data_IF_290994447528
#
_entry.id   IF_290994447528
#
_cell.length_a   1.000
_cell.length_b   1.000
_cell.length_c   1.000
_cell.angle_alpha   90.00
_cell.angle_beta   90.00
_cell.angle_gamma   90.00
#
_symmetry.space_group_name_H-M   'P 1'
#
loop_
_entity.id
_entity.type
_entity.pdbx_description
1 polymer ?
#
# COMPACT_ATOMS: atom_id res chain seq x y z
N UNK A 1 -4.65 -62.50 36.60
CA UNK A 1 -3.83 -62.71 35.18
C UNK A 1 -4.37 -62.18 34.39
N UNK A 2 -3.80 -62.36 32.60
CA UNK A 2 -3.54 -61.34 31.68
C UNK A 2 -4.90 -60.70 31.07
N UNK A 3 -4.67 -59.42 30.67
CA UNK A 3 -4.59 -58.64 29.19
C UNK A 3 -6.03 -59.16 28.17
N UNK A 4 -6.41 -58.56 27.88
CA UNK A 4 -7.70 -58.65 26.49
C UNK A 4 -7.48 -57.36 25.98
N UNK A 5 -7.45 -57.18 24.92
CA UNK A 5 -7.87 -55.88 24.18
C UNK A 5 -8.78 -56.37 22.94
N UNK A 6 -9.67 -55.93 22.58
CA UNK A 6 -10.61 -55.92 21.24
C UNK A 6 -11.42 -54.62 21.27
N UNK A 7 -10.95 -54.13 20.14
CA UNK A 7 -10.88 -53.31 19.49
C UNK A 7 -12.02 -53.53 18.40
N UNK A 8 -13.66 -53.54 17.82
CA UNK A 8 -14.35 -53.94 16.95
C UNK A 8 -14.82 -52.60 16.02
N UNK A 9 -14.57 -53.07 15.23
CA UNK A 9 -14.65 -51.92 13.62
C UNK A 9 -15.65 -52.26 13.43
N UNK A 10 -17.01 -51.46 13.33
CA UNK A 10 -18.38 -51.60 12.86
C UNK A 10 -18.55 -50.24 11.69
N UNK A 11 -18.51 -50.63 10.49
CA UNK A 11 -18.98 -50.61 9.15
C UNK A 11 -19.24 -48.66 9.40
N UNK A 12 -18.83 -48.24 7.82
CA UNK A 12 -19.20 -47.49 7.29
C UNK A 12 -20.52 -47.60 6.75
N UNK A 13 -21.50 -46.27 6.92
CA UNK A 13 -22.85 -46.74 6.54
C UNK A 13 -22.98 -45.06 5.54
N UNK A 14 -23.20 -44.88 4.26
CA UNK A 14 -23.17 -43.71 3.33
C UNK A 14 -24.65 -43.88 3.31
N UNK A 15 -24.91 -42.41 3.86
CA UNK A 15 -26.04 -41.36 3.28
C UNK A 15 -25.70 -40.45 2.35
N UNK A 16 -25.92 -41.46 1.08
CA UNK A 16 -26.20 -39.68 -0.05
C UNK A 16 -27.48 -39.17 0.05
N UNK A 17 -27.52 -37.95 -0.02
CA UNK A 17 -28.59 -37.16 0.03
C UNK A 17 -27.84 -35.45 -0.63
N UNK A 18 -28.80 -35.65 -1.87
CA UNK A 18 -28.16 -34.61 -2.96
C UNK A 18 -28.15 -33.06 -2.61
N UNK A 19 -27.43 -32.39 -3.25
CA UNK A 19 -27.31 -31.01 -3.75
C UNK A 19 -28.78 -30.22 -3.54
N UNK A 20 -29.19 -29.06 -3.52
CA UNK A 20 -29.94 -27.97 -4.15
C UNK A 20 -29.76 -26.63 -3.02
N UNK A 21 -28.72 -26.00 -3.17
CA UNK A 21 -28.92 -24.24 -2.60
C UNK A 21 -27.78 -23.48 -2.58
N UNK A 22 -27.70 -23.51 -4.57
CA UNK A 22 -26.55 -22.54 -5.35
C UNK A 22 -27.70 -21.14 -6.05
N UNK A 23 -27.66 -20.28 -4.95
CA UNK A 23 -27.49 -18.94 -5.41
C UNK A 23 -26.93 -18.01 -4.03
N UNK A 24 -26.01 -17.18 -4.40
CA UNK A 24 -24.83 -16.22 -3.81
C UNK A 24 -24.27 -16.61 -2.77
N UNK A 25 -22.78 -16.25 -2.85
CA UNK A 25 -22.24 -15.37 -3.34
C UNK A 25 -21.47 -15.90 -4.25
N UNK A 26 -21.45 -15.85 -5.71
CA UNK A 26 -20.08 -15.82 -6.54
C UNK A 26 -19.80 -14.86 -7.62
N UNK A 27 -19.32 -14.15 -6.79
CA UNK A 27 -18.73 -12.78 -6.99
C UNK A 27 -17.67 -11.79 -6.00
N UNK A 28 -16.64 -12.35 -6.54
CA UNK A 28 -15.24 -11.62 -5.85
C UNK A 28 -13.93 -12.23 -6.85
N UNK A 29 -14.18 -13.19 -7.10
CA UNK A 29 -13.12 -13.76 -7.29
C UNK A 29 -12.65 -14.05 -8.98
N UNK A 30 -12.68 -12.92 -9.69
CA UNK A 30 -12.52 -12.76 -11.36
C UNK A 30 -12.02 -11.24 -11.89
N UNK A 31 -10.75 -11.02 -11.37
CA UNK A 31 -9.91 -10.14 -12.25
C UNK A 31 -8.67 -10.45 -12.16
N UNK A 32 -8.17 -11.79 -12.82
CA UNK A 32 -6.74 -12.26 -13.35
C UNK A 32 -7.04 -12.09 -14.86
N UNK A 33 -5.96 -11.08 -15.31
CA UNK A 33 -5.45 -11.48 -16.54
C UNK A 33 -6.33 -10.86 -18.03
N UNK A 34 -5.96 -9.61 -18.04
CA UNK A 34 -5.29 -9.61 -19.67
C UNK A 34 -5.60 -7.89 -20.29
N UNK A 35 -4.72 -7.58 -20.04
CA UNK A 35 -4.13 -6.44 -20.96
C UNK A 35 -2.68 -6.86 -21.81
N UNK A 36 -2.87 -7.58 -22.55
CA UNK A 36 -1.17 -7.73 -23.49
C UNK A 36 -1.55 -6.26 -24.24
N UNK A 37 -0.37 -5.59 -24.19
CA UNK A 37 0.09 -4.69 -25.01
C UNK A 37 -0.89 -4.49 -26.34
N UNK A 38 -1.03 -3.41 -26.38
CA UNK A 38 -1.39 -2.82 -27.87
C UNK A 38 -0.29 -1.37 -27.42
N UNK A 39 0.82 -1.23 -28.21
CA UNK A 39 1.40 -1.07 -29.44
C UNK A 39 0.49 0.44 -29.64
N UNK A 40 0.83 1.67 -28.67
CA UNK A 40 0.90 2.88 -29.68
C UNK A 40 1.98 3.73 -29.00
N UNK A 41 3.27 3.20 -29.65
CA UNK A 41 4.24 4.01 -29.24
C UNK A 41 4.16 5.61 -29.79
N UNK A 42 3.88 5.96 -28.86
CA UNK A 42 4.40 7.66 -28.37
C UNK A 42 5.20 7.54 -26.93
N UNK A 43 6.50 7.25 -27.56
CA UNK A 43 7.41 8.61 -25.96
C UNK A 43 6.89 9.49 -25.79
N UNK A 44 6.79 9.42 -24.25
CA UNK A 44 6.84 10.29 -23.63
C UNK A 44 8.16 10.01 -23.16
N UNK A 45 9.00 10.64 -23.74
CA UNK A 45 10.33 10.89 -22.93
C UNK A 45 9.67 12.28 -21.96
N UNK A 46 9.27 11.75 -20.62
CA UNK A 46 9.54 12.98 -19.86
C UNK A 46 10.77 12.65 -18.50
N UNK A 47 11.84 13.66 -18.80
CA UNK A 47 12.68 13.14 -17.51
C UNK A 47 11.72 13.71 -16.19
N UNK A 48 12.22 14.31 -15.26
CA UNK A 48 11.71 14.19 -14.17
C UNK A 48 10.61 15.37 -13.76
N UNK A 49 9.67 15.77 -14.46
CA UNK A 49 8.48 16.73 -14.22
C UNK A 49 7.50 16.30 -14.27
N UNK A 50 6.28 15.57 -13.35
CA UNK A 50 4.68 16.17 -13.80
C UNK A 50 4.34 14.48 -14.31
N UNK A 51 4.54 13.46 -13.77
CA UNK A 51 3.77 12.33 -13.73
C UNK A 51 2.74 12.71 -12.85
N UNK A 52 1.40 13.24 -13.09
CA UNK A 52 0.28 13.26 -12.48
C UNK A 52 -0.03 12.25 -11.77
N UNK A 53 0.01 11.87 -10.27
CA UNK A 53 -0.26 10.55 -9.48
C UNK A 53 -1.62 10.00 -9.84
N UNK A 54 -2.11 8.34 -9.79
CA UNK A 54 -3.46 7.74 -10.36
C UNK A 54 -3.31 7.73 -8.68
N UNK A 55 -5.36 7.38 -8.68
CA UNK A 55 -5.66 7.53 -7.14
C UNK A 55 -5.05 6.46 -6.60
N UNK A 56 -4.71 5.42 -7.09
CA UNK A 56 -3.88 4.38 -6.80
C UNK A 56 -2.54 4.64 -6.19
N UNK A 57 -1.71 5.01 -6.83
CA UNK A 57 -0.90 5.77 -6.08
C UNK A 57 -0.86 6.26 -4.85
N UNK A 58 -1.55 7.16 -4.57
CA UNK A 58 -1.82 7.93 -3.89
C UNK A 58 -2.53 6.96 -2.44
N UNK A 59 -3.31 6.24 -2.72
CA UNK A 59 -3.72 5.32 -1.44
C UNK A 59 -2.53 4.39 -1.53
N UNK A 60 -1.32 3.67 -2.37
CA UNK A 60 -0.51 3.22 -1.97
C UNK A 60 0.79 4.08 -1.21
N UNK A 61 0.80 5.40 -1.41
CA UNK A 61 1.44 6.28 -0.91
C UNK A 61 0.97 6.82 0.66
N UNK A 62 -0.45 6.75 0.82
CA UNK A 62 -0.81 6.98 1.95
C UNK A 62 -0.70 5.92 3.02
N UNK A 63 -0.77 4.48 2.24
CA UNK A 63 -0.49 3.41 3.15
C UNK A 63 1.14 3.10 3.64
N UNK A 64 2.05 3.66 2.50
CA UNK A 64 3.29 3.63 3.12
C UNK A 64 3.73 4.87 4.12
N UNK A 65 3.04 6.01 3.81
CA UNK A 65 3.45 7.13 4.69
C UNK A 65 2.84 6.87 6.03
N UNK A 66 1.13 6.11 6.42
CA UNK A 66 1.20 5.75 7.61
C UNK A 66 2.06 4.34 8.55
N UNK A 67 2.84 3.64 7.72
CA UNK A 67 3.96 2.87 8.07
C UNK A 67 5.46 3.63 8.83
N UNK A 68 5.69 4.40 7.91
CA UNK A 68 7.21 4.91 8.01
C UNK A 68 7.00 6.32 8.48
N UNK A 69 5.77 7.52 8.15
CA UNK A 69 6.05 8.44 8.56
C UNK A 69 5.08 9.17 9.57
N UNK A 70 3.86 8.78 9.46
CA UNK A 70 3.17 8.70 10.67
C UNK A 70 3.35 8.81 11.90
N UNK A 71 4.13 8.36 12.61
CA UNK A 71 5.02 8.31 13.83
C UNK A 71 5.53 9.24 14.14
N UNK A 72 5.71 10.01 13.69
CA UNK A 72 6.09 11.52 13.53
C UNK A 72 5.54 12.96 13.28
N UNK A 73 4.90 12.75 11.55
CA UNK A 73 3.96 13.49 10.60
C UNK A 73 2.83 13.43 11.15
N UNK A 74 2.62 12.75 11.90
CA UNK A 74 0.84 12.39 12.49
C UNK A 74 0.12 11.36 11.58
N UNK A 75 -1.25 10.73 11.08
CA UNK A 75 -1.68 10.28 10.63
C UNK A 75 -2.35 11.34 9.77
N UNK A 76 -2.70 11.47 8.92
CA UNK A 76 -3.40 11.92 7.74
C UNK A 76 -2.39 13.43 7.60
N UNK A 77 -0.82 13.34 7.77
CA UNK A 77 0.09 14.63 7.91
C UNK A 77 -0.35 15.67 9.20
N UNK A 78 -1.33 15.16 9.51
CA UNK A 78 -2.07 16.00 11.00
C UNK A 78 -0.93 15.45 11.98
N UNK A 79 0.19 16.96 12.51
CA UNK A 79 0.60 15.95 13.93
C UNK A 79 0.07 16.91 14.94
N UNK A 80 -0.12 16.58 16.17
CA UNK A 80 -0.72 17.19 17.45
C UNK A 80 0.52 18.33 18.09
N UNK A 81 1.42 18.45 17.03
CA UNK A 81 2.55 18.97 18.13
C UNK A 81 4.16 19.66 17.14
N UNK A 82 4.57 20.57 17.42
CA UNK A 82 5.61 21.40 16.50
C UNK A 82 7.09 20.44 16.48
N UNK A 83 6.99 19.32 17.11
CA UNK A 83 8.46 18.68 17.17
C UNK A 83 8.83 17.88 15.38
N UNK A 84 7.66 17.98 15.01
CA UNK A 84 7.97 17.96 13.53
C UNK A 84 7.12 18.73 12.53
N UNK A 85 7.82 19.10 11.49
CA UNK A 85 7.57 20.08 10.13
C UNK A 85 6.18 19.62 9.47
N UNK A 86 5.03 20.46 9.83
CA UNK A 86 3.81 20.01 9.21
C UNK A 86 3.81 20.06 7.17
N UNK A 87 3.85 19.36 7.12
CA UNK A 87 3.67 18.46 5.78
C UNK A 87 2.88 19.07 4.66
N UNK A 88 1.58 19.41 5.56
CA UNK A 88 0.30 20.08 4.81
C UNK A 88 0.91 21.30 4.33
N UNK A 89 1.85 22.42 5.09
CA UNK A 89 2.40 23.47 4.66
C UNK A 89 3.84 23.08 3.71
N UNK A 90 3.81 21.67 3.29
CA UNK A 90 5.14 22.02 2.17
C UNK A 90 4.73 22.30 1.02
N UNK A 91 6.36 22.49 0.12
CA UNK A 91 5.65 23.41 -1.22
C UNK A 91 5.94 21.85 -2.10
N UNK A 92 4.81 22.34 -2.84
CA UNK A 92 4.65 21.19 -4.09
C UNK A 92 5.25 21.10 -5.03
N UNK A 93 5.74 22.12 -5.28
CA UNK A 93 7.45 22.57 -6.41
C UNK A 93 8.52 22.18 -6.21
N UNK A 94 8.62 21.21 -4.59
CA UNK A 94 9.76 21.56 -4.34
C UNK A 94 10.65 20.10 -4.30
N UNK A 95 9.64 19.11 -4.89
CA UNK A 95 9.90 17.47 -5.12
C UNK A 95 11.49 17.29 -4.49
N UNK A 96 12.41 17.80 -4.91
CA UNK A 96 13.64 17.50 -4.82
C UNK A 96 14.11 17.72 -3.56
N UNK A 97 13.29 18.58 -3.06
CA UNK A 97 13.64 18.71 -1.38
C UNK A 97 13.07 17.31 -0.32
N UNK A 98 11.90 17.25 -0.88
CA UNK A 98 11.26 15.98 -0.33
C UNK A 98 12.23 14.82 -0.06
N UNK A 99 12.56 14.45 -1.60
CA UNK A 99 13.18 13.05 -1.58
C UNK A 99 14.74 13.29 -0.92
N UNK A 100 15.26 14.55 -1.47
CA UNK A 100 16.96 14.88 -0.32
C UNK A 100 15.81 14.52 1.09
N UNK A 101 15.13 14.65 1.75
CA UNK A 101 14.66 14.84 3.12
C UNK A 101 14.98 13.59 3.59
N UNK A 102 14.11 12.40 2.94
CA UNK A 102 13.66 11.59 3.19
C UNK A 102 14.23 10.53 2.81
N UNK A 103 15.04 10.33 1.87
CA UNK A 103 16.24 9.79 1.92
C UNK A 103 17.85 10.21 2.53
N UNK A 104 17.87 11.13 2.60
CA UNK A 104 19.25 11.94 3.64
C UNK A 104 18.49 11.72 4.78
N UNK A 105 17.51 12.02 5.37
CA UNK A 105 17.12 12.93 6.99
C UNK A 105 17.25 14.31 6.82
N UNK A 106 16.65 14.87 8.19
CA UNK A 106 16.44 16.11 8.18
C UNK A 106 16.86 16.91 9.52
N UNK A 107 17.25 17.08 10.75
CA UNK A 107 17.68 17.25 11.71
C UNK A 107 17.17 16.46 12.19
N UNK A 108 15.96 16.01 13.28
CA UNK A 108 15.75 14.86 14.29
C UNK A 108 14.99 13.62 13.07
N UNK A 109 14.95 14.10 12.36
CA UNK A 109 14.39 13.28 11.24
C UNK A 109 14.98 12.05 10.47
N UNK A 110 15.03 10.90 10.82
CA UNK A 110 15.91 10.18 10.52
C UNK A 110 16.03 9.72 8.72
N UNK A 111 17.46 9.24 8.34
CA UNK A 111 17.37 8.75 6.67
C UNK A 111 16.82 7.90 6.63
N UNK A 112 16.07 7.19 5.37
CA UNK A 112 15.45 6.44 5.26
C UNK A 112 15.74 5.51 3.64
N UNK A 113 16.96 6.04 3.15
CA UNK A 113 17.74 5.43 1.96
C UNK A 113 18.03 3.89 2.12
N UNK A 114 18.11 3.28 3.28
CA UNK A 114 18.88 1.92 3.27
C UNK A 114 17.09 1.31 3.78
N UNK A 115 15.81 1.81 3.67
CA UNK A 115 14.49 1.16 4.28
C UNK A 115 13.57 1.65 3.32
N UNK A 116 13.86 2.23 2.01
CA UNK A 116 12.53 2.76 1.30
C UNK A 116 13.49 2.58 0.01
N UNK A 117 12.76 2.50 -1.26
CA UNK A 117 13.43 2.19 -2.54
C UNK A 117 13.55 3.88 -3.36
N UNK A 118 13.86 3.77 -3.90
CA UNK A 118 13.66 5.18 -4.82
C UNK A 118 12.57 5.32 -5.51
N UNK A 119 11.45 4.43 -5.47
CA UNK A 119 10.14 4.11 -6.35
C UNK A 119 9.20 4.01 -5.10
N UNK A 120 9.63 4.01 -3.61
CA UNK A 120 8.57 3.66 -2.83
C UNK A 120 8.91 5.30 -2.32
N UNK A 121 9.84 5.87 -2.23
CA UNK A 121 9.79 7.40 -2.26
C UNK A 121 9.12 8.28 -3.03
N UNK A 122 9.27 8.06 -4.89
CA UNK A 122 8.10 8.48 -5.52
C UNK A 122 6.66 8.54 -5.39
N UNK A 123 6.39 7.33 -4.72
CA UNK A 123 4.76 6.48 -4.42
C UNK A 123 4.67 6.88 -3.00
N UNK A 124 5.62 7.63 -2.02
CA UNK A 124 5.15 8.79 -0.82
C UNK A 124 4.75 10.32 -1.45
N UNK A 125 5.53 10.98 -1.75
CA UNK A 125 5.38 11.70 -2.78
C UNK A 125 3.98 12.24 -3.23
N UNK A 126 3.76 10.85 -3.88
CA UNK A 126 2.38 11.27 -4.58
C UNK A 126 1.18 11.12 -3.48
N UNK A 127 1.31 10.69 -1.92
CA UNK A 127 0.39 10.90 -1.47
C UNK A 127 0.94 12.40 -0.83
N UNK A 128 2.06 12.84 -0.21
CA UNK A 128 1.99 13.92 0.46
C UNK A 128 1.69 15.40 -0.84
N UNK A 129 2.36 15.10 -2.05
CA UNK A 129 2.32 16.22 -2.94
C UNK A 129 0.52 16.55 -3.01
N UNK A 130 -0.37 15.28 -2.97
CA UNK A 130 -1.39 15.76 -3.26
C UNK A 130 -2.24 16.47 -2.33
N UNK A 131 -1.58 16.69 -0.90
CA UNK A 131 -2.26 17.10 0.04
C UNK A 131 -1.37 18.14 0.98
N UNK A 132 -0.30 18.53 0.55
CA UNK A 132 0.65 19.17 0.84
C UNK A 132 0.15 20.77 0.34
N UNK A 133 0.95 21.81 0.30
CA UNK A 133 0.42 23.69 0.12
C UNK A 133 -0.92 24.12 -0.24
N UNK A 134 -1.65 22.78 0.72
CA UNK A 134 -3.57 23.32 1.13
C UNK A 134 -3.76 23.89 2.15
N UNK A 135 -2.73 23.95 3.19
CA UNK A 135 -2.51 25.18 4.28
C UNK A 135 -2.08 26.15 4.52
N UNK A 136 -2.65 27.24 4.64
CA UNK A 136 -1.75 28.46 5.26
C UNK A 136 -0.73 28.33 6.15
#
# INVERSE_FOLDING_TARGET
MSRGKAAVVVAVTLWAAAASNSLAQNAAQNNASSNSQSTDATSSIAGPTGSSFGAEDIAAGGLQYNRTCAQCHGRNMVNSGTTSYDLRRFPVDQVDRFLLSVSKGKGNMPSFEAALTPEQIKVLWAYVGSRAGKEP
#
